data_IF_239786119807
#
_entry.id   IF_239786119807
#
_cell.length_a   1.000
_cell.length_b   1.000
_cell.length_c   1.000
_cell.angle_alpha   90.00
_cell.angle_beta   90.00
_cell.angle_gamma   90.00
#
_symmetry.space_group_name_H-M   'P 1'
#
loop_
_entity.id
_entity.type
_entity.pdbx_description
1 polymer ?
#
# COMPACT_ATOMS: atom_id res chain seq x y z
N UNK A 1 28.32 32.26 -35.09
CA UNK A 1 27.86 32.06 -33.91
C UNK A 1 27.43 30.33 -34.08
N UNK A 2 28.11 29.98 -34.05
CA UNK A 2 27.45 28.21 -33.92
C UNK A 2 27.66 27.35 -32.88
N UNK A 3 28.58 28.40 -31.76
CA UNK A 3 28.39 27.48 -30.15
C UNK A 3 27.60 27.24 -29.26
N UNK A 4 26.45 27.92 -29.53
CA UNK A 4 25.25 27.93 -28.17
C UNK A 4 24.15 27.26 -28.46
N UNK A 5 24.04 25.91 -29.75
CA UNK A 5 23.11 24.75 -30.14
C UNK A 5 23.58 23.18 -29.32
N UNK A 6 24.45 23.36 -28.93
CA UNK A 6 25.14 21.95 -28.48
C UNK A 6 24.67 22.08 -26.87
N UNK A 7 24.37 23.22 -25.62
CA UNK A 7 23.52 23.15 -24.85
C UNK A 7 21.99 22.80 -25.21
N UNK A 8 21.73 23.90 -26.17
CA UNK A 8 19.89 23.55 -26.21
C UNK A 8 19.39 22.51 -26.49
N UNK A 9 20.09 21.26 -27.40
CA UNK A 9 19.54 20.35 -27.41
C UNK A 9 20.11 19.39 -27.03
N UNK A 10 20.95 19.68 -25.85
CA UNK A 10 21.20 18.76 -24.41
C UNK A 10 20.78 18.80 -23.21
N UNK A 11 20.06 19.98 -23.14
CA UNK A 11 18.71 20.59 -22.04
C UNK A 11 17.48 19.61 -21.95
N UNK A 12 16.63 19.46 -23.12
CA UNK A 12 15.92 18.89 -23.42
C UNK A 12 15.66 17.05 -23.16
N UNK A 13 17.37 16.70 -23.78
CA UNK A 13 17.36 15.31 -23.35
C UNK A 13 17.39 14.77 -21.72
N UNK A 14 18.33 15.74 -20.94
CA UNK A 14 18.56 15.90 -19.85
C UNK A 14 17.18 15.66 -19.11
N UNK A 15 16.08 16.88 -19.42
CA UNK A 15 15.05 16.52 -18.47
C UNK A 15 13.79 15.19 -18.72
N UNK A 16 14.05 15.00 -20.36
CA UNK A 16 13.58 13.70 -20.70
C UNK A 16 13.76 12.73 -19.82
N UNK A 17 14.61 12.21 -19.76
CA UNK A 17 15.13 11.28 -18.93
C UNK A 17 15.30 11.43 -16.96
N UNK A 18 15.29 12.07 -16.74
CA UNK A 18 15.09 12.40 -15.61
C UNK A 18 13.08 12.47 -15.17
N UNK A 19 12.27 13.30 -16.34
CA UNK A 19 10.75 12.95 -16.36
C UNK A 19 10.10 11.36 -16.59
N UNK A 20 11.03 10.69 -17.43
CA UNK A 20 10.53 9.16 -17.06
C UNK A 20 11.58 8.32 -16.05
N UNK A 21 12.45 8.89 -15.53
CA UNK A 21 12.35 7.86 -14.47
C UNK A 21 11.82 8.20 -12.90
N UNK A 22 11.16 9.76 -13.22
CA UNK A 22 10.39 9.95 -12.44
C UNK A 22 8.81 9.24 -11.92
N UNK A 23 8.60 8.80 -13.53
CA UNK A 23 7.50 8.05 -13.46
C UNK A 23 7.39 6.57 -13.16
N UNK A 24 8.57 6.07 -13.53
CA UNK A 24 8.78 5.02 -13.08
C UNK A 24 8.72 4.58 -12.16
N UNK A 25 9.10 5.51 -10.83
CA UNK A 25 9.72 5.45 -9.19
C UNK A 25 8.29 5.77 -9.05
N UNK A 26 7.66 6.52 -9.65
CA UNK A 26 6.13 6.86 -9.25
C UNK A 26 5.32 5.72 -9.30
N UNK A 27 5.43 5.30 -10.25
CA UNK A 27 4.79 3.99 -10.69
C UNK A 27 4.88 2.83 -10.07
N UNK A 28 5.85 2.85 -10.08
CA UNK A 28 6.36 1.66 -8.64
C UNK A 28 5.85 1.74 -7.06
N UNK A 29 6.50 2.87 -7.14
CA UNK A 29 5.86 3.01 -5.78
C UNK A 29 3.98 2.83 -4.96
N UNK A 30 3.33 3.39 -6.39
CA UNK A 30 2.33 3.27 -6.72
C UNK A 30 1.67 1.40 -6.25
N UNK A 31 2.85 0.83 -7.15
CA UNK A 31 2.44 -0.57 -7.54
C UNK A 31 2.94 -1.39 -5.80
N UNK A 32 4.05 -0.66 -5.48
CA UNK A 32 4.43 -1.21 -3.79
C UNK A 32 3.08 -0.74 -2.77
N UNK A 33 2.70 0.40 -3.02
CA UNK A 33 1.52 0.55 -1.92
C UNK A 33 0.41 -0.23 -2.14
N UNK A 34 0.03 -0.78 -3.72
CA UNK A 34 -1.24 -1.89 -3.37
C UNK A 34 -0.49 -3.28 -3.27
N UNK A 35 0.28 -3.44 -3.56
CA UNK A 35 0.87 -5.01 -2.84
C UNK A 35 0.96 -5.11 -1.39
N UNK A 36 1.24 -3.66 -0.88
CA UNK A 36 1.25 -3.48 1.26
C UNK A 36 -0.30 -3.55 0.90
N UNK A 37 -1.12 -3.02 0.59
CA UNK A 37 -2.38 -2.89 1.04
C UNK A 37 -3.44 -4.58 1.18
N UNK A 38 -3.04 -5.41 -0.05
CA UNK A 38 -3.00 -6.48 -0.18
C UNK A 38 -2.94 -7.34 0.77
N UNK A 39 -1.56 -7.40 0.90
CA UNK A 39 -0.61 -7.98 1.61
C UNK A 39 -1.50 -8.18 3.45
N UNK A 40 -1.77 -6.57 3.66
CA UNK A 40 -2.75 -5.67 5.02
C UNK A 40 -3.93 -6.84 4.67
N UNK A 41 -4.71 -6.58 3.53
CA UNK A 41 -5.73 -7.24 3.70
C UNK A 41 -6.17 -8.68 3.81
N UNK A 42 -5.29 -9.30 2.84
CA UNK A 42 -5.04 -11.05 3.34
C UNK A 42 -4.34 -10.94 4.81
N UNK A 43 -3.98 -10.70 5.33
CA UNK A 43 -3.09 -10.73 6.49
C UNK A 43 -4.64 -10.33 7.75
N UNK A 44 -5.48 -9.42 7.38
CA UNK A 44 -6.71 -9.36 8.30
C UNK A 44 -7.13 -10.37 7.99
N UNK A 45 -8.29 -10.70 6.47
CA UNK A 45 -8.98 -11.81 6.46
C UNK A 45 -8.48 -13.27 7.49
N UNK A 46 -7.08 -13.31 7.28
CA UNK A 46 -6.19 -14.44 7.46
C UNK A 46 -6.48 -14.44 9.52
N UNK A 47 -6.49 -13.26 9.81
CA UNK A 47 -6.60 -13.12 11.56
C UNK A 47 -8.02 -13.62 11.98
N UNK A 48 -9.23 -12.92 10.74
CA UNK A 48 -10.98 -13.09 10.94
C UNK A 48 -11.04 -14.25 11.22
N UNK A 49 -10.56 -14.78 9.94
CA UNK A 49 -10.87 -16.46 10.21
C UNK A 49 -10.30 -17.37 11.14
N UNK A 50 -9.11 -17.04 11.35
CA UNK A 50 -8.49 -17.58 12.95
C UNK A 50 -9.39 -17.50 13.98
N UNK A 51 -9.59 -15.97 14.62
CA UNK A 51 -10.68 -15.79 15.53
C UNK A 51 -11.68 -16.92 15.30
N UNK A 52 -12.26 -16.61 14.25
CA UNK A 52 -14.00 -16.69 14.37
C UNK A 52 -14.06 -18.53 13.98
N UNK A 53 -12.91 -19.49 13.34
CA UNK A 53 -13.34 -20.58 13.27
C UNK A 53 -12.30 -21.81 14.21
N UNK A 54 -11.11 -21.03 14.47
CA UNK A 54 -10.22 -21.83 15.78
C UNK A 54 -10.54 -21.14 16.97
N UNK A 55 -10.78 -19.90 17.13
CA UNK A 55 -10.80 -19.97 18.59
C UNK A 55 -11.97 -19.28 18.91
N UNK A 56 -13.32 -19.26 17.77
CA UNK A 56 -14.57 -19.59 18.66
C UNK A 56 -14.76 -17.93 18.95
N UNK A 57 -14.35 -16.68 18.47
CA UNK A 57 -14.76 -15.54 18.74
C UNK A 57 -15.98 -15.17 18.23
N UNK A 58 -16.83 -14.71 18.47
CA UNK A 58 -18.28 -14.48 17.50
C UNK A 58 -17.78 -12.83 16.94
N UNK A 59 -17.14 -12.59 16.09
CA UNK A 59 -16.40 -11.10 15.54
C UNK A 59 -17.21 -10.52 14.77
N UNK A 60 -18.34 -10.00 15.02
CA UNK A 60 -18.87 -8.97 13.85
C UNK A 60 -18.19 -7.64 13.25
N UNK A 61 -17.32 -7.37 12.20
CA UNK A 61 -17.00 -6.77 11.84
C UNK A 61 -17.14 -5.64 10.96
N UNK A 62 -18.03 -4.40 11.18
CA UNK A 62 -17.64 -3.43 10.28
C UNK A 62 -17.09 -2.72 9.47
N UNK A 63 -16.98 -1.95 8.22
CA UNK A 63 -16.49 -1.51 7.48
C UNK A 63 -15.13 -0.77 7.59
N UNK A 64 -15.54 0.24 9.42
CA UNK A 64 -14.53 0.95 9.33
C UNK A 64 -12.89 -0.02 10.19
N UNK A 65 -13.66 -1.37 10.84
CA UNK A 65 -12.17 -2.01 11.15
C UNK A 65 -11.47 -2.19 9.90
N UNK A 66 -12.01 -2.91 8.65
CA UNK A 66 -11.68 -3.13 8.11
C UNK A 66 -10.86 -2.18 6.82
N UNK A 67 -11.53 -0.94 7.10
CA UNK A 67 -10.37 0.62 6.02
C UNK A 67 -9.39 0.66 7.23
N UNK A 68 -9.52 0.42 8.60
CA UNK A 68 -7.99 0.65 9.05
C UNK A 68 -7.52 -0.61 8.87
N UNK A 69 -7.84 -2.17 8.68
CA UNK A 69 -6.93 -2.77 8.81
C UNK A 69 -6.39 -3.15 7.59
N UNK A 70 -7.12 -2.32 6.34
CA UNK A 70 -5.80 -1.56 5.02
C UNK A 70 -4.89 -0.91 5.60
N UNK A 71 -5.08 0.17 6.68
CA UNK A 71 -3.94 1.12 6.77
C UNK A 71 -2.61 0.77 7.70
N UNK A 72 -3.47 -0.41 8.60
CA UNK A 72 -2.50 -0.67 9.88
C UNK A 72 -2.28 -1.98 9.77
N UNK A 73 -2.84 -2.75 9.10
CA UNK A 73 -2.48 -4.39 8.68
C UNK A 73 -3.61 -5.35 9.50
N UNK A 74 -3.27 -6.42 10.44
CA UNK A 74 -3.79 -7.01 11.05
C UNK A 74 -4.24 -6.66 12.37
N UNK A 75 -3.42 -5.44 12.73
CA UNK A 75 -3.58 -4.75 14.59
C UNK A 75 -4.78 -4.46 14.54
N UNK A 76 -6.03 -4.04 13.96
CA UNK A 76 -7.04 -3.84 14.39
C UNK A 76 -8.32 -4.76 14.79
N UNK A 77 -7.76 -5.65 14.01
CA UNK A 77 -8.30 -7.08 13.69
C UNK A 77 -8.26 -7.75 14.98
N UNK A 78 -6.64 -7.74 15.45
CA UNK A 78 -6.46 -8.51 16.42
C UNK A 78 -7.25 -7.50 17.71
N UNK A 79 -7.20 -6.30 17.79
CA UNK A 79 -7.63 -5.43 18.65
C UNK A 79 -9.21 -5.53 18.81
N UNK A 80 -10.20 -6.01 17.95
CA UNK A 80 -11.77 -6.24 18.01
C UNK A 80 -11.38 -7.63 18.78
N UNK A 81 -10.82 -8.19 18.55
CA UNK A 81 -10.63 -9.89 18.88
C UNK A 81 -10.08 -9.71 20.55
N UNK A 82 -9.93 -9.32 20.88
CA UNK A 82 -9.43 -9.06 22.60
C UNK A 82 -10.61 -8.60 22.96
N UNK A 83 -11.51 -7.54 22.37
CA UNK A 83 -12.49 -6.93 22.88
C UNK A 83 -13.88 -7.86 22.83
N UNK A 84 -13.97 -8.60 21.92
CA UNK A 84 -14.72 -9.68 22.07
C UNK A 84 -14.72 -10.98 22.68
N UNK A 85 -13.22 -11.35 22.81
CA UNK A 85 -13.62 -12.28 23.50
C UNK A 85 -12.73 -12.33 25.00
N UNK A 86 -12.61 -11.13 25.34
CA UNK A 86 -13.22 -10.67 26.90
C UNK A 86 -14.18 -10.67 27.68
#
# INVERSE_FOLDING_TARGET
MNVLLAPLLAAPMTEAIISVLVIVIALKLAFFTIKKVALNVVLGIVTYMVCIYVLHIPMDIGFGVWALTVLFGPIPMVLAALYYGL
#
